data_IF_810541182401
#
_entry.id   IF_810541182401
#
_cell.length_a   1.000
_cell.length_b   1.000
_cell.length_c   1.000
_cell.angle_alpha   90.00
_cell.angle_beta   90.00
_cell.angle_gamma   90.00
#
_symmetry.space_group_name_H-M   'P 1'
#
loop_
_entity.id
_entity.type
_entity.pdbx_description
1 polymer ?
#
# COMPACT_ATOMS: atom_id res chain seq x y z
N UNK A 1 18.91 29.83 16.92
CA UNK A 1 20.17 29.18 16.77
C UNK A 1 20.29 29.15 14.75
N UNK A 2 21.61 29.42 14.56
CA UNK A 2 22.18 29.14 13.04
C UNK A 2 22.85 27.64 12.99
N UNK A 3 22.42 26.94 12.10
CA UNK A 3 23.01 25.74 12.09
C UNK A 3 24.57 25.74 11.17
N UNK A 4 25.34 25.19 11.43
CA UNK A 4 26.45 25.77 10.75
C UNK A 4 26.98 24.11 9.80
N UNK A 5 27.13 24.26 8.66
CA UNK A 5 27.57 22.51 8.04
C UNK A 5 29.32 22.38 8.64
N UNK A 6 29.76 21.56 8.86
CA UNK A 6 30.93 20.92 8.87
C UNK A 6 31.81 20.86 7.95
N UNK A 7 31.14 20.49 6.43
CA UNK A 7 31.96 20.70 5.48
C UNK A 7 32.52 18.81 5.26
N UNK A 8 32.16 18.05 6.66
CA UNK A 8 32.67 16.96 6.45
C UNK A 8 32.00 15.96 5.08
N UNK A 9 32.47 14.90 4.43
CA UNK A 9 31.89 14.31 3.72
C UNK A 9 31.53 12.67 3.78
N UNK A 10 30.22 12.24 3.94
CA UNK A 10 30.15 11.02 4.35
C UNK A 10 30.32 9.76 2.70
N UNK A 11 30.91 8.35 3.43
CA UNK A 11 30.67 7.62 2.66
C UNK A 11 29.99 6.84 2.34
N UNK A 12 28.72 6.44 1.60
CA UNK A 12 27.32 5.83 1.39
C UNK A 12 27.46 4.33 0.89
N UNK A 13 27.29 3.63 1.49
CA UNK A 13 26.90 2.23 1.13
C UNK A 13 25.08 2.11 0.65
N UNK A 14 24.77 1.52 0.03
CA UNK A 14 22.94 1.05 -0.48
C UNK A 14 22.87 0.20 -0.26
N UNK A 15 21.56 -0.73 0.13
CA UNK A 15 21.08 -2.01 0.00
C UNK A 15 19.69 -1.48 -0.62
N UNK A 16 19.00 -2.44 -1.51
CA UNK A 16 17.67 -2.22 -1.75
C UNK A 16 16.69 -3.47 -0.93
N UNK A 17 16.23 -2.84 -0.48
CA UNK A 17 14.49 -3.75 -0.02
C UNK A 17 13.76 -4.42 -1.07
N UNK A 18 13.80 -5.49 -0.95
CA UNK A 18 12.63 -6.17 -2.05
C UNK A 18 11.45 -6.06 -1.51
N UNK A 19 10.76 -6.05 -2.84
CA UNK A 19 9.47 -6.01 -2.52
C UNK A 19 8.66 -7.97 -2.47
N UNK A 20 8.27 -8.12 -0.83
CA UNK A 20 7.53 -9.07 -0.46
C UNK A 20 6.94 -9.98 -1.66
N UNK A 21 6.68 -11.40 -1.44
CA UNK A 21 6.65 -12.34 -2.11
C UNK A 21 4.91 -13.14 -1.26
N UNK A 22 4.00 -13.20 -1.78
CA UNK A 22 2.70 -14.20 -0.79
C UNK A 22 3.27 -15.11 -0.27
N UNK A 23 4.73 -16.00 -0.63
CA UNK A 23 5.02 -17.04 -0.16
C UNK A 23 6.37 -16.77 0.54
N UNK A 24 6.65 -15.83 0.87
CA UNK A 24 7.97 -15.69 1.76
C UNK A 24 7.24 -15.43 3.04
N UNK A 25 8.80 -16.34 3.66
CA UNK A 25 8.53 -16.61 5.32
C UNK A 25 7.99 -15.43 6.19
N UNK A 26 6.90 -15.13 6.85
CA UNK A 26 6.33 -14.50 7.94
C UNK A 26 5.33 -13.93 7.11
N UNK A 27 5.06 -14.63 6.58
CA UNK A 27 3.81 -14.09 5.80
C UNK A 27 2.21 -15.00 6.31
N UNK A 28 1.27 -14.31 6.25
CA UNK A 28 -0.10 -15.18 6.69
C UNK A 28 -1.20 -15.39 5.24
N UNK A 29 -2.04 -15.78 5.43
CA UNK A 29 -3.15 -15.61 4.63
C UNK A 29 -4.59 -15.64 5.14
N UNK A 30 -5.32 -14.37 5.40
CA UNK A 30 -6.64 -14.25 5.56
C UNK A 30 -7.67 -14.22 4.53
N UNK A 31 -8.85 -14.69 4.96
CA UNK A 31 -9.92 -14.07 3.89
C UNK A 31 -10.61 -12.73 4.70
N UNK A 32 -10.05 -11.38 3.84
CA UNK A 32 -10.36 -9.85 4.08
C UNK A 32 -9.27 -9.03 4.25
N UNK A 33 -9.12 -8.15 4.81
CA UNK A 33 -8.35 -6.83 5.56
C UNK A 33 -8.45 -7.21 6.86
N UNK A 34 -6.71 -6.99 7.40
CA UNK A 34 -7.02 -6.60 9.09
C UNK A 34 -6.24 -5.39 9.26
N UNK A 35 -6.22 -4.68 10.49
CA UNK A 35 -5.91 -4.12 11.30
C UNK A 35 -4.56 -4.01 11.42
N UNK A 36 -3.43 -2.64 11.16
CA UNK A 36 -2.48 -2.60 11.01
C UNK A 36 -1.69 -3.36 12.58
N UNK A 37 -2.10 -2.47 12.95
CA UNK A 37 -1.52 -2.43 15.15
C UNK A 37 -2.20 -3.45 15.54
N UNK A 38 -3.29 -4.12 15.27
CA UNK A 38 -3.93 -5.66 16.07
C UNK A 38 -2.77 -6.40 15.37
N UNK A 39 -2.31 -6.70 14.18
CA UNK A 39 -1.09 -7.57 13.66
C UNK A 39 0.15 -7.04 14.27
N UNK A 40 1.07 -5.56 14.32
CA UNK A 40 2.24 -5.87 14.08
C UNK A 40 2.89 -5.88 15.55
N UNK A 41 1.66 -5.04 16.17
CA UNK A 41 1.65 -4.83 18.25
C UNK A 41 2.45 -3.77 18.49
N UNK A 42 2.80 -2.73 17.11
CA UNK A 42 3.69 -1.38 17.32
C UNK A 42 5.22 -1.77 17.14
N UNK A 43 5.57 -3.22 16.94
CA UNK A 43 7.15 -3.71 16.94
C UNK A 43 7.41 -3.05 15.82
N UNK A 44 6.65 -2.36 14.48
CA UNK A 44 7.26 -2.02 13.35
C UNK A 44 6.18 -0.94 12.77
N UNK A 45 6.72 0.24 12.15
CA UNK A 45 5.65 1.07 11.35
C UNK A 45 5.42 0.18 10.40
N UNK A 46 6.15 -1.20 9.75
CA UNK A 46 5.72 -1.36 8.02
C UNK A 46 4.70 -2.76 8.91
N UNK A 47 3.53 -2.50 7.78
CA UNK A 47 2.75 -3.85 6.85
C UNK A 47 2.23 -4.19 5.78
N UNK A 48 2.59 -5.16 5.36
CA UNK A 48 2.32 -5.48 3.69
C UNK A 48 1.37 -6.18 3.46
N UNK A 49 0.15 -5.69 2.76
CA UNK A 49 -0.75 -6.63 2.35
C UNK A 49 -0.76 -7.42 0.73
N UNK A 50 -0.94 -8.28 1.16
CA UNK A 50 -0.44 -8.61 -0.51
C UNK A 50 -1.63 -9.64 -1.04
N UNK A 51 -2.08 -9.25 -2.55
CA UNK A 51 -3.13 -10.09 -3.02
C UNK A 51 -2.77 -10.32 -4.61
N UNK A 52 -3.26 -11.28 -4.83
CA UNK A 52 -3.41 -11.67 -6.62
C UNK A 52 -4.31 -11.29 -7.22
N UNK A 53 -4.40 -10.25 -8.25
CA UNK A 53 -5.08 -10.16 -9.59
C UNK A 53 -4.98 -10.91 -10.33
N UNK A 54 -6.34 -11.98 -10.62
CA UNK A 54 -6.03 -12.70 -12.23
C UNK A 54 -6.63 -12.03 -13.00
N UNK A 55 -6.45 -11.50 -14.17
CA UNK A 55 -7.09 -11.06 -15.64
C UNK A 55 -7.06 -12.16 -16.23
N UNK A 56 -8.19 -12.26 -17.07
CA UNK A 56 -8.70 -13.29 -17.92
C UNK A 56 -8.16 -12.57 -19.48
N UNK A 57 -7.64 -13.28 -20.43
CA UNK A 57 -7.07 -12.67 -22.15
C UNK A 57 -8.04 -12.19 -22.67
N UNK A 58 -9.44 -11.88 -22.61
CA UNK A 58 -10.35 -11.32 -23.29
C UNK A 58 -10.60 -10.06 -22.72
N UNK A 59 -9.92 -9.87 -21.42
CA UNK A 59 -10.49 -8.52 -20.83
C UNK A 59 -9.98 -6.94 -21.97
N UNK A 60 -10.85 -6.34 -21.96
CA UNK A 60 -11.08 -5.10 -23.15
C UNK A 60 -9.49 -4.20 -23.28
N UNK A 61 -9.07 -3.66 -21.92
CA UNK A 61 -7.97 -2.92 -21.11
C UNK A 61 -7.10 -3.57 -21.93
N UNK A 62 -6.70 -5.06 -22.06
CA UNK A 62 -5.51 -5.31 -22.86
C UNK A 62 -5.41 -5.10 -23.91
N UNK A 63 -6.32 -4.35 -25.00
CA UNK A 63 -6.68 -4.64 -26.07
C UNK A 63 -6.58 -2.83 -26.83
N UNK A 64 -7.08 -1.81 -25.73
CA UNK A 64 -7.49 -0.81 -25.78
C UNK A 64 -6.03 -0.05 -25.09
N UNK A 65 -6.06 -0.29 -24.12
CA UNK A 65 -4.47 0.40 -23.42
C UNK A 65 -4.96 1.27 -22.35
N UNK A 66 -6.18 1.27 -22.21
CA UNK A 66 -6.93 1.74 -21.04
C UNK A 66 -7.17 1.49 -19.79
N UNK A 67 -5.89 1.03 -19.44
CA UNK A 67 -5.38 0.61 -17.92
C UNK A 67 -6.42 0.83 -17.01
N UNK A 68 -6.75 -0.32 -15.97
CA UNK A 68 -8.29 -0.23 -15.08
C UNK A 68 -7.61 0.77 -13.96
N UNK A 69 -8.40 1.49 -13.22
CA UNK A 69 -8.57 2.29 -12.04
C UNK A 69 -8.38 1.16 -10.82
N UNK A 70 -7.12 1.10 -10.30
CA UNK A 70 -7.15 1.34 -8.74
C UNK A 70 -7.45 1.64 -7.40
N UNK A 71 -8.41 1.91 -6.31
CA UNK A 71 -8.58 2.60 -5.61
C UNK A 71 -8.61 1.92 -4.48
N UNK A 72 -7.68 2.21 -3.75
CA UNK A 72 -7.76 1.53 -2.26
C UNK A 72 -7.38 2.57 -0.99
N UNK A 73 -8.63 2.72 -0.09
CA UNK A 73 -8.92 3.40 0.81
C UNK A 73 -7.97 2.77 2.55
N UNK A 74 -6.90 3.64 2.88
CA UNK A 74 -6.39 3.12 4.08
C UNK A 74 -6.60 4.23 4.98
N UNK A 75 -6.86 3.41 6.73
CA UNK A 75 -6.83 4.36 7.56
C UNK A 75 -5.67 5.13 8.23
N UNK A 76 -4.91 5.02 7.44
CA UNK A 76 -3.58 6.06 7.57
C UNK A 76 -2.39 4.59 7.68
N UNK A 77 -0.84 5.21 7.96
CA UNK A 77 -0.43 7.08 7.50
C UNK A 77 -0.09 7.24 6.30
N UNK A 78 1.06 6.40 5.32
CA UNK A 78 0.98 6.25 4.15
C UNK A 78 0.74 4.99 3.94
N UNK A 79 1.13 4.67 2.38
CA UNK A 79 1.21 3.88 1.62
C UNK A 79 1.46 4.06 0.71
N UNK A 80 2.58 2.94 0.33
CA UNK A 80 3.18 2.95 -1.15
C UNK A 80 2.44 1.56 -1.74
N UNK A 81 2.21 1.60 -3.00
CA UNK A 81 1.17 0.45 -3.75
C UNK A 81 2.22 0.12 -5.02
N UNK A 82 2.44 -1.10 -4.91
CA UNK A 82 3.40 -2.14 -5.71
C UNK A 82 2.65 -2.83 -6.45
N UNK A 83 2.81 -3.08 -7.88
CA UNK A 83 2.40 -4.06 -8.91
C UNK A 83 3.51 -4.32 -9.42
N UNK A 84 3.59 -6.06 -9.51
CA UNK A 84 4.35 -6.93 -10.20
C UNK A 84 5.75 -6.28 -10.05
N UNK A 85 5.52 -5.74 -8.35
CA UNK A 85 6.88 -5.56 -7.79
C UNK A 85 7.36 -4.32 -8.38
N UNK A 86 6.93 -3.19 -8.77
CA UNK A 86 7.17 -2.07 -9.39
C UNK A 86 6.53 -1.12 -8.32
N UNK A 87 6.80 -0.25 -7.55
CA UNK A 87 5.96 1.17 -7.08
C UNK A 87 5.11 2.09 -8.37
N UNK A 88 3.72 1.37 -8.42
CA UNK A 88 3.12 2.09 -9.01
C UNK A 88 2.43 3.61 -8.25
N UNK A 89 2.72 3.92 -7.29
CA UNK A 89 2.42 5.06 -6.42
C UNK A 89 2.82 5.14 -4.99
N UNK A 90 2.16 6.65 -4.27
CA UNK A 90 2.34 6.67 -2.76
C UNK A 90 1.55 7.76 -2.53
N UNK A 91 0.69 7.70 -1.58
CA UNK A 91 -0.32 8.41 -0.94
C UNK A 91 0.35 8.32 0.77
N UNK A 92 0.12 9.44 1.11
CA UNK A 92 0.17 10.03 2.88
C UNK A 92 -0.93 10.94 3.16
N UNK A 93 -1.05 10.56 4.50
CA UNK A 93 -2.29 11.62 4.69
C UNK A 93 -1.47 12.77 5.85
N UNK A 94 -1.91 13.54 6.75
CA UNK A 94 -1.40 14.02 7.44
C UNK A 94 -2.04 14.19 9.00
N UNK A 95 -1.55 15.07 10.21
CA UNK A 95 -1.86 15.05 11.24
C UNK A 95 -3.39 15.03 11.78
N UNK A 96 -3.81 16.16 10.73
CA UNK A 96 -5.10 16.27 10.77
C UNK A 96 -6.15 15.21 10.64
N UNK A 97 -5.64 14.67 9.67
CA UNK A 97 -6.69 13.65 8.21
C UNK A 97 -5.48 13.01 7.84
N UNK A 98 -5.06 11.32 9.05
CA UNK A 98 -4.25 10.43 8.55
C UNK A 98 -4.72 9.31 7.75
N UNK A 99 -6.30 9.42 7.65
CA UNK A 99 -6.57 8.59 6.51
C UNK A 99 -6.67 8.58 4.95
N UNK A 100 -6.27 8.44 4.14
CA UNK A 100 -5.64 8.18 2.63
C UNK A 100 -6.44 7.59 1.75
N UNK A 101 -6.51 7.57 0.60
CA UNK A 101 -6.56 7.06 -0.45
C UNK A 101 -5.83 7.16 -1.60
N UNK A 102 -5.83 5.95 -2.25
CA UNK A 102 -4.71 5.88 -3.19
C UNK A 102 -6.16 5.65 -4.45
N UNK A 103 -5.79 6.42 -6.14
CA UNK A 103 -6.57 6.45 -7.04
C UNK A 103 -5.77 6.40 -7.84
N UNK A 104 -5.19 5.41 -8.76
CA UNK A 104 -4.26 5.28 -10.12
C UNK A 104 -4.70 4.29 -11.45
N UNK A 105 -4.62 4.38 -12.54
CA UNK A 105 -4.76 3.67 -13.29
C UNK A 105 -3.26 2.78 -13.20
N UNK A 106 -3.64 1.48 -13.01
CA UNK A 106 -2.19 0.49 -13.08
C UNK A 106 -1.99 -0.40 -14.30
N UNK A 107 -1.19 -0.81 -14.78
CA UNK A 107 -0.65 -1.43 -16.04
C UNK A 107 -0.54 -3.03 -15.16
N UNK A 108 -1.61 -3.96 -15.82
CA UNK A 108 -1.60 -5.09 -15.69
C UNK A 108 -1.61 -6.03 -16.81
N UNK A 109 -1.15 -6.92 -16.94
CA UNK A 109 -1.06 -7.79 -18.15
C UNK A 109 -1.93 -9.26 -17.79
N UNK A 110 -2.25 -9.94 -18.66
CA UNK A 110 -2.89 -11.63 -18.68
C UNK A 110 -2.50 -12.73 -17.71
N UNK A 111 -3.20 -12.76 -16.62
CA UNK A 111 -3.01 -14.41 -15.77
C UNK A 111 -2.54 -13.33 -14.37
N UNK A 112 -1.75 -13.70 -13.72
CA UNK A 112 -1.80 -13.39 -12.35
C UNK A 112 -0.72 -12.23 -12.09
N UNK A 113 -1.37 -11.48 -11.83
CA UNK A 113 -0.33 -10.08 -11.12
C UNK A 113 -0.31 -9.58 -9.97
N UNK A 114 0.79 -9.26 -8.73
CA UNK A 114 0.87 -9.44 -7.45
C UNK A 114 1.13 -8.03 -7.21
N UNK A 115 -0.39 -7.29 -6.30
CA UNK A 115 -0.54 -6.51 -5.95
C UNK A 115 0.07 -6.56 -4.39
N UNK A 116 1.02 -5.62 -4.27
CA UNK A 116 1.68 -5.58 -2.74
C UNK A 116 1.57 -4.42 -2.54
N UNK A 117 1.28 -3.88 -0.97
CA UNK A 117 0.69 -3.13 -0.62
C UNK A 117 1.36 -2.17 0.79
N UNK A 118 2.71 -1.50 1.14
CA UNK A 118 3.28 -1.37 1.88
C UNK A 118 2.37 -0.06 2.82
N UNK A 119 1.61 -0.43 3.89
CA UNK A 119 1.80 0.70 4.98
C UNK A 119 1.93 0.88 5.96
N UNK A 120 2.44 2.17 6.28
CA UNK A 120 3.39 2.98 7.45
C UNK A 120 2.24 3.90 8.27
N UNK A 121 3.06 3.10 9.48
CA UNK A 121 2.51 3.65 10.61
C UNK A 121 3.29 4.75 10.81
N UNK A 122 2.74 6.24 11.55
CA UNK A 122 3.85 7.43 11.15
C UNK A 122 3.72 7.90 13.14
N UNK A 123 3.83 7.29 13.90
CA UNK A 123 3.33 7.30 15.12
C UNK A 123 1.97 6.79 15.63
N UNK A 124 1.88 6.45 16.63
CA UNK A 124 0.57 6.30 17.26
C UNK A 124 -0.38 7.62 17.65
N UNK A 125 -1.95 7.40 17.45
CA UNK A 125 -2.78 8.92 17.96
C UNK A 125 -2.51 8.79 19.45
N UNK A 126 -2.36 10.01 20.28
CA UNK A 126 -1.97 10.54 21.61
C UNK A 126 -2.62 11.31 22.17
N UNK A 127 -4.26 11.89 21.76
CA UNK A 127 -4.73 13.10 21.97
C UNK A 127 -6.38 12.46 21.44
N UNK A 128 -7.59 12.73 21.87
CA UNK A 128 -8.61 12.68 21.12
C UNK A 128 -9.66 12.06 22.12
N UNK A 129 -11.02 12.07 22.17
CA UNK A 129 -11.82 10.96 22.75
C UNK A 129 -12.02 9.75 21.79
N UNK A 130 -11.43 8.50 23.10
CA UNK A 130 -11.26 7.30 22.07
C UNK A 130 -10.22 7.06 21.04
N UNK A 131 -9.29 7.89 21.10
CA UNK A 131 -8.02 7.99 19.93
C UNK A 131 -7.36 6.62 20.05
N UNK A 132 -7.59 5.43 21.14
CA UNK A 132 -6.59 4.24 21.45
C UNK A 132 -7.84 3.61 20.41
N UNK A 133 -8.59 3.73 19.92
CA UNK A 133 -9.86 3.02 19.17
C UNK A 133 -9.57 2.96 17.36
N UNK A 134 -8.76 4.22 16.91
CA UNK A 134 -8.53 4.77 16.02
C UNK A 134 -7.80 3.80 14.93
N UNK A 135 -8.65 2.82 14.05
CA UNK A 135 -7.46 2.33 12.90
C UNK A 135 -6.21 2.63 12.10
N UNK A 136 -5.52 2.27 11.86
CA UNK A 136 -4.39 1.73 11.11
C UNK A 136 -4.31 1.05 9.86
N UNK A 137 -3.89 1.09 9.04
CA UNK A 137 -3.82 0.40 7.84
C UNK A 137 -4.70 0.11 6.88
N UNK A 138 -4.44 -1.04 5.96
CA UNK A 138 -5.61 -0.83 4.54
C UNK A 138 -6.88 -1.42 5.14
N UNK A 139 -7.95 -1.13 5.62
CA UNK A 139 -9.07 -1.77 6.00
C UNK A 139 -10.00 -1.01 4.76
N UNK A 140 -9.66 -1.18 2.99
CA UNK A 140 -10.52 -0.77 2.34
C UNK A 140 -11.64 0.69 2.25
N UNK A 141 -12.29 0.75 1.01
CA UNK A 141 -12.44 -0.41 0.35
C UNK A 141 -11.06 -0.15 -0.81
N UNK A 142 -11.27 -1.51 -1.75
CA UNK A 142 -10.17 -1.83 -2.47
C UNK A 142 -10.59 -2.17 -3.42
N UNK A 143 -10.97 -1.07 -4.84
CA UNK A 143 -11.68 -1.73 -6.06
C UNK A 143 -10.83 -1.38 -7.16
N UNK A 144 -11.43 -2.46 -8.27
CA UNK A 144 -10.63 -2.31 -9.43
C UNK A 144 -11.45 -2.34 -10.74
N UNK A 145 -11.67 -0.77 -11.16
CA UNK A 145 -13.08 -0.49 -12.13
C UNK A 145 -12.23 -0.38 -13.50
N UNK A 146 -12.76 -0.68 -14.77
CA UNK A 146 -12.47 -1.17 -15.95
C UNK A 146 -12.14 -2.30 -16.79
N UNK A 147 -12.57 -3.79 -15.56
CA UNK A 147 -12.51 -4.53 -16.20
C UNK A 147 -13.90 -4.83 -16.87
N UNK A 148 -14.16 -5.93 -18.25
CA UNK A 148 -15.01 -6.28 -18.32
C UNK A 148 -16.63 -6.62 -17.56
N UNK A 149 -16.35 -6.55 -16.43
CA UNK A 149 -17.42 -7.04 -15.60
C UNK A 149 -18.01 -5.82 -14.91
N UNK A 150 -17.22 -4.41 -14.95
CA UNK A 150 -17.53 -3.29 -14.43
C UNK A 150 -16.47 -2.97 -13.89
N UNK A 151 -16.97 -3.19 -12.41
CA UNK A 151 -15.55 -2.93 -11.02
C UNK A 151 -15.34 -4.48 -10.18
N UNK A 152 -14.32 -4.50 -9.86
CA UNK A 152 -14.57 -5.11 -8.11
C UNK A 152 -14.29 -4.72 -7.37
N UNK A 153 -14.63 -5.45 -6.38
CA UNK A 153 -14.56 -4.58 -4.74
C UNK A 153 -13.93 -5.78 -3.46
#
# INVERSE_FOLDING_TARGET
MKMVPTNTKFSWGSYNEEVPSANDNGTFAQDGLVEQISITRDKTDYFWYLTDITIGTDEKFLKTGDDPLLTIGSAGHALHVFVNGQLAGTAYGSLGTPKLTFSQKIKLHAGVNKLALLSIAAGLPNVGVHYETWNTGVLGPVTLKGVNSGTWD
#
